data_IF_601490904057
#
_entry.id   IF_601490904057
#
_cell.length_a   1.000
_cell.length_b   1.000
_cell.length_c   1.000
_cell.angle_alpha   90.00
_cell.angle_beta   90.00
_cell.angle_gamma   90.00
#
_symmetry.space_group_name_H-M   'P 1'
#
loop_
_entity.id
_entity.type
_entity.pdbx_description
1 polymer ?
#
# COMPACT_ATOMS: atom_id res chain seq x y z
N UNK A 1 -21.82 28.41 21.19
CA UNK A 1 -20.68 29.26 21.67
C UNK A 1 -20.05 27.99 22.48
N UNK A 2 -18.85 27.72 22.16
CA UNK A 2 -17.91 27.13 22.90
C UNK A 2 -16.95 27.30 23.60
N UNK A 3 -16.77 27.64 25.13
CA UNK A 3 -15.73 28.38 25.86
C UNK A 3 -14.65 27.28 26.27
N UNK A 4 -13.68 28.15 26.46
CA UNK A 4 -12.03 27.50 26.24
C UNK A 4 -11.69 26.72 27.56
N UNK A 5 -12.71 26.94 28.81
CA UNK A 5 -13.05 26.81 30.12
C UNK A 5 -13.57 24.92 30.02
N UNK A 6 -14.33 25.00 29.02
CA UNK A 6 -15.06 23.42 28.53
C UNK A 6 -14.66 22.05 27.76
N UNK A 7 -12.90 23.27 27.14
CA UNK A 7 -12.52 22.13 26.49
C UNK A 7 -11.74 21.32 26.99
N UNK A 8 -11.25 21.26 28.85
CA UNK A 8 -10.51 20.58 29.54
C UNK A 8 -11.64 19.44 30.20
N UNK A 9 -12.81 19.23 30.15
CA UNK A 9 -13.88 19.03 30.20
C UNK A 9 -14.38 17.94 28.92
N UNK A 10 -13.97 17.99 27.58
CA UNK A 10 -14.38 17.23 26.75
C UNK A 10 -12.81 16.03 26.51
N UNK A 11 -13.47 15.00 26.03
CA UNK A 11 -12.88 13.97 26.14
C UNK A 11 -12.21 13.74 24.56
N UNK A 12 -13.11 14.97 23.79
CA UNK A 12 -12.66 15.13 22.56
C UNK A 12 -10.98 15.07 21.92
N UNK A 13 -10.71 14.59 21.44
CA UNK A 13 -9.10 14.62 20.79
C UNK A 13 -8.89 15.86 20.94
N UNK A 14 -8.02 16.70 20.59
CA UNK A 14 -7.22 17.77 20.78
C UNK A 14 -7.20 18.53 19.59
N UNK A 15 -6.73 17.36 18.81
CA UNK A 15 -7.23 17.55 17.02
C UNK A 15 -8.36 17.87 16.80
N UNK A 16 -9.42 17.29 17.22
CA UNK A 16 -11.07 18.29 17.03
C UNK A 16 -11.58 19.16 17.63
N UNK A 17 -10.57 19.57 18.83
CA UNK A 17 -11.12 21.16 19.49
C UNK A 17 -10.29 21.86 18.87
N UNK A 18 -9.17 21.62 18.39
CA UNK A 18 -8.40 22.37 17.26
C UNK A 18 -8.92 22.58 16.10
N UNK A 19 -9.62 21.85 15.26
CA UNK A 19 -10.12 22.16 14.35
C UNK A 19 -11.60 22.74 14.73
N UNK A 20 -12.93 22.54 15.79
CA UNK A 20 -13.80 23.46 15.89
C UNK A 20 -13.14 24.94 15.74
N UNK A 21 -12.01 25.19 16.61
CA UNK A 21 -11.62 26.61 17.26
C UNK A 21 -11.52 27.09 16.00
N UNK A 22 -10.28 26.86 15.20
CA UNK A 22 -9.73 27.11 14.29
C UNK A 22 -10.62 27.61 12.93
N UNK A 23 -11.89 26.45 12.81
CA UNK A 23 -13.03 26.68 12.02
C UNK A 23 -12.36 26.03 10.73
N UNK A 24 -10.76 25.71 10.48
CA UNK A 24 -10.02 25.59 9.04
C UNK A 24 -10.49 25.28 7.98
N UNK A 25 -11.15 25.25 7.09
CA UNK A 25 -11.54 24.65 6.14
C UNK A 25 -10.52 23.29 5.48
N UNK A 26 -11.03 22.09 5.61
CA UNK A 26 -10.57 20.43 5.36
C UNK A 26 -9.09 21.30 4.27
N UNK A 27 -8.17 20.20 4.56
CA UNK A 27 -6.57 20.43 3.15
C UNK A 27 -7.30 19.56 2.36
N UNK A 28 -7.67 20.67 1.23
CA UNK A 28 -8.07 19.83 -0.34
C UNK A 28 -6.58 19.32 -0.55
N UNK A 29 -6.61 17.97 -0.77
CA UNK A 29 -5.94 17.12 -1.37
C UNK A 29 -5.91 17.23 -3.19
N UNK A 30 -4.55 17.74 -3.52
CA UNK A 30 -4.68 17.69 -5.16
C UNK A 30 -4.77 16.55 -5.54
N UNK A 31 -5.14 16.68 -6.54
CA UNK A 31 -5.40 15.15 -7.60
C UNK A 31 -4.49 15.70 -8.93
N UNK A 32 -3.43 14.93 -9.48
CA UNK A 32 -2.50 15.24 -10.23
C UNK A 32 -3.14 14.63 -11.89
N UNK A 33 -2.99 15.86 -12.82
CA UNK A 33 -3.94 15.88 -13.86
C UNK A 33 -2.68 14.53 -14.70
N UNK A 34 -3.08 14.74 -16.05
CA UNK A 34 -2.19 13.69 -17.06
C UNK A 34 -0.77 14.43 -17.48
N UNK A 35 -0.90 15.97 -17.48
CA UNK A 35 -0.06 16.98 -17.69
C UNK A 35 0.93 17.30 -16.75
N UNK A 36 0.82 16.03 -15.31
CA UNK A 36 1.53 16.60 -14.10
C UNK A 36 1.28 17.73 -13.41
N UNK A 37 0.33 18.33 -13.56
CA UNK A 37 -0.40 19.48 -13.38
C UNK A 37 -1.36 18.90 -11.75
N UNK A 38 -0.69 19.58 -10.80
CA UNK A 38 -1.85 19.60 -9.53
C UNK A 38 -3.04 20.52 -9.49
N UNK A 39 -4.17 19.60 -9.02
CA UNK A 39 -5.19 19.98 -9.67
C UNK A 39 -6.21 19.86 -8.47
N UNK A 40 -6.77 21.51 -7.91
CA UNK A 40 -7.36 21.37 -6.43
C UNK A 40 -9.03 21.48 -6.47
N UNK A 41 -9.51 21.87 -7.40
CA UNK A 41 -11.05 22.30 -7.93
C UNK A 41 -11.72 20.75 -7.51
N UNK A 42 -13.26 21.30 -7.16
CA UNK A 42 -13.82 19.50 -7.10
C UNK A 42 -14.59 19.72 -8.59
N UNK A 43 -14.46 20.01 -9.49
CA UNK A 43 -14.73 20.32 -10.97
C UNK A 43 -14.11 19.49 -11.56
N UNK A 44 -12.44 19.69 -11.44
CA UNK A 44 -11.02 19.16 -12.08
C UNK A 44 -11.09 17.75 -11.82
N UNK A 45 -12.45 17.43 -10.92
CA UNK A 45 -12.04 15.99 -10.11
C UNK A 45 -12.34 14.75 -11.27
N UNK A 46 -14.11 15.43 -11.67
CA UNK A 46 -14.55 14.58 -12.80
C UNK A 46 -13.43 14.42 -13.92
N UNK A 47 -12.76 15.26 -14.43
CA UNK A 47 -12.16 15.29 -15.69
C UNK A 47 -10.86 14.19 -15.37
N UNK A 48 -10.33 14.73 -14.32
CA UNK A 48 -9.41 13.80 -14.55
C UNK A 48 -9.49 12.24 -14.13
N UNK A 49 -10.95 12.07 -13.28
CA UNK A 49 -10.78 10.56 -13.41
C UNK A 49 -11.74 10.14 -14.97
N UNK A 50 -11.98 10.97 -15.47
CA UNK A 50 -12.76 10.39 -16.95
C UNK A 50 -11.34 9.69 -17.85
N UNK A 51 -10.90 10.94 -17.81
CA UNK A 51 -9.33 10.76 -18.84
C UNK A 51 -9.07 9.35 -18.34
N UNK A 52 -8.74 9.46 -16.84
CA UNK A 52 -8.24 7.91 -15.98
C UNK A 52 -8.50 6.73 -16.52
N UNK A 53 -10.40 6.72 -16.41
CA UNK A 53 -11.07 5.52 -17.27
C UNK A 53 -11.18 5.65 -18.32
N UNK A 54 -11.01 6.45 -19.29
CA UNK A 54 -10.94 6.27 -21.45
C UNK A 54 -9.26 5.67 -20.95
N UNK A 55 -8.62 6.05 -20.23
CA UNK A 55 -7.40 5.70 -20.82
C UNK A 55 -7.26 4.04 -20.06
N UNK A 56 -7.76 3.78 -18.52
CA UNK A 56 -7.42 2.13 -18.92
C UNK A 56 -8.58 1.45 -19.40
N UNK A 57 -9.72 2.06 -20.02
CA UNK A 57 -11.12 0.95 -20.32
C UNK A 57 -10.77 1.33 -22.13
N UNK A 58 -9.21 1.88 -22.43
CA UNK A 58 -8.90 1.49 -23.76
C UNK A 58 -8.80 0.26 -24.18
N UNK A 59 -9.66 -0.75 -25.35
CA UNK A 59 -9.28 -2.08 -25.52
C UNK A 59 -7.74 -2.27 -26.01
N UNK A 60 -7.33 -2.97 -25.80
CA UNK A 60 -5.88 -3.62 -26.32
C UNK A 60 -6.08 -3.55 -27.58
N UNK A 61 -5.64 -2.61 -28.62
CA UNK A 61 -5.83 -2.90 -29.74
C UNK A 61 -4.81 -4.00 -30.81
N UNK A 62 -6.07 -4.85 -30.68
CA UNK A 62 -5.04 -6.32 -31.43
C UNK A 62 -4.02 -6.39 -32.10
N UNK A 63 -3.91 -5.37 -33.22
CA UNK A 63 -2.79 -5.10 -34.18
C UNK A 63 -1.84 -5.68 -34.11
N UNK A 64 -0.77 -6.04 -32.66
CA UNK A 64 0.27 -6.74 -32.32
C UNK A 64 0.08 -8.60 -32.79
N UNK A 65 -0.48 -9.50 -33.57
CA UNK A 65 -0.31 -10.11 -33.68
C UNK A 65 0.73 -10.45 -33.41
N UNK A 66 2.21 -10.48 -33.74
CA UNK A 66 3.81 -10.71 -32.91
C UNK A 66 4.07 -10.82 -31.71
N UNK A 67 3.20 -9.80 -31.01
CA UNK A 67 3.57 -9.67 -29.18
C UNK A 67 2.57 -10.82 -28.74
N UNK A 68 1.25 -10.78 -29.10
CA UNK A 68 0.56 -12.25 -28.79
C UNK A 68 1.31 -13.31 -29.25
N UNK A 69 2.21 -13.97 -30.36
CA UNK A 69 2.99 -14.69 -30.26
C UNK A 69 4.24 -14.87 -29.38
N UNK A 70 4.65 -13.85 -28.87
CA UNK A 70 5.94 -13.78 -28.21
C UNK A 70 5.53 -14.15 -26.27
N UNK A 71 4.14 -13.52 -26.35
CA UNK A 71 3.44 -13.75 -24.97
C UNK A 71 3.30 -15.47 -25.02
N UNK A 72 2.50 -15.84 -25.84
CA UNK A 72 2.25 -17.06 -26.15
C UNK A 72 3.65 -17.86 -25.83
N UNK A 73 4.48 -17.82 -26.70
CA UNK A 73 5.72 -18.61 -26.56
C UNK A 73 6.69 -18.35 -25.10
N UNK A 74 6.47 -17.42 -24.62
CA UNK A 74 7.09 -17.70 -23.40
C UNK A 74 6.16 -17.88 -22.62
N UNK A 75 4.67 -18.12 -22.30
CA UNK A 75 3.82 -18.99 -21.48
C UNK A 75 4.11 -20.37 -21.68
N UNK A 76 4.04 -20.87 -22.91
CA UNK A 76 4.47 -21.88 -23.20
C UNK A 76 5.85 -22.45 -22.86
N UNK A 77 7.14 -21.91 -23.01
CA UNK A 77 8.53 -22.44 -22.46
C UNK A 77 8.75 -22.59 -20.74
N UNK A 78 7.64 -21.25 -20.44
CA UNK A 78 7.75 -21.25 -18.69
C UNK A 78 6.95 -22.08 -18.19
N UNK A 79 5.87 -22.86 -18.85
CA UNK A 79 5.43 -24.24 -18.42
C UNK A 79 5.91 -25.32 -19.07
N UNK A 80 6.74 -25.63 -20.02
CA UNK A 80 7.42 -26.63 -20.17
C UNK A 80 9.08 -26.25 -19.61
N UNK A 81 9.30 -25.52 -19.10
CA UNK A 81 10.45 -25.34 -18.08
C UNK A 81 10.76 -26.42 -16.77
N UNK A 82 11.60 -26.97 -16.52
CA UNK A 82 11.73 -27.73 -15.54
C UNK A 82 11.64 -27.48 -14.14
N UNK A 83 10.63 -27.47 -13.14
CA UNK A 83 10.72 -26.94 -12.06
C UNK A 83 12.07 -26.74 -11.23
N UNK A 84 12.27 -25.64 -10.95
CA UNK A 84 13.53 -25.69 -10.17
C UNK A 84 14.01 -26.71 -9.43
N UNK A 85 14.97 -27.06 -8.87
CA UNK A 85 15.05 -28.08 -7.87
C UNK A 85 14.58 -27.58 -6.33
N UNK A 86 13.71 -28.16 -5.51
CA UNK A 86 13.37 -27.88 -4.52
C UNK A 86 15.12 -27.17 -3.86
N UNK A 87 14.74 -26.35 -3.22
CA UNK A 87 15.79 -25.92 -2.22
C UNK A 87 15.51 -26.77 -1.27
N UNK A 88 16.75 -26.83 -0.79
CA UNK A 88 16.73 -27.86 0.63
C UNK A 88 16.27 -27.20 1.81
N UNK A 89 15.45 -27.64 2.56
CA UNK A 89 14.25 -27.25 3.18
C UNK A 89 14.97 -26.27 4.56
N UNK A 90 15.29 -24.78 4.10
CA UNK A 90 15.58 -23.68 5.22
C UNK A 90 15.01 -23.72 5.87
N UNK A 91 16.27 -24.66 7.26
CA UNK A 91 16.04 -24.82 8.87
C UNK A 91 14.98 -23.40 8.69
N UNK A 92 13.89 -23.39 9.29
CA UNK A 92 13.15 -22.04 10.08
C UNK A 92 13.25 -22.54 11.36
N UNK A 93 14.00 -21.84 11.89
CA UNK A 93 14.34 -21.93 13.32
C UNK A 93 13.83 -20.49 14.21
N UNK A 94 12.57 -20.90 14.92
CA UNK A 94 11.64 -20.10 15.14
C UNK A 94 12.02 -19.63 16.53
N UNK A 95 11.95 -18.68 17.39
CA UNK A 95 11.57 -17.68 18.58
C UNK A 95 11.57 -18.64 19.44
N UNK A 96 10.79 -19.43 19.28
CA UNK A 96 9.99 -20.25 20.40
C UNK A 96 11.27 -21.49 20.80
N UNK A 97 11.50 -22.48 19.01
CA UNK A 97 12.94 -23.26 19.26
C UNK A 97 14.15 -22.49 19.77
N UNK A 98 14.42 -21.49 19.70
CA UNK A 98 15.72 -20.80 20.55
C UNK A 98 15.83 -20.79 21.89
N UNK A 99 14.46 -20.09 22.12
CA UNK A 99 13.94 -20.04 23.36
C UNK A 99 14.25 -21.53 24.36
N UNK A 100 13.54 -22.72 23.80
CA UNK A 100 13.00 -23.55 24.82
C UNK A 100 14.64 -24.57 24.47
N UNK A 101 15.71 -24.01 23.88
CA UNK A 101 17.08 -24.40 23.14
C UNK A 101 17.72 -23.59 24.41
N UNK A 102 17.81 -22.44 24.68
CA UNK A 102 18.21 -21.61 25.63
C UNK A 102 17.91 -22.27 27.42
N UNK A 103 16.74 -22.66 27.29
CA UNK A 103 16.14 -22.89 28.83
C UNK A 103 16.56 -24.75 29.04
N UNK A 104 16.97 -25.47 28.42
CA UNK A 104 17.84 -26.34 28.57
C UNK A 104 19.39 -26.73 28.65
N UNK A 105 19.72 -25.74 28.48
CA UNK A 105 21.00 -25.27 28.83
C UNK A 105 21.42 -24.89 30.47
N UNK A 106 22.13 -25.87 30.82
CA UNK A 106 22.62 -25.73 32.34
C UNK A 106 22.83 -24.20 32.69
N UNK A 107 23.03 -23.42 33.69
CA UNK A 107 23.38 -21.89 33.84
C UNK A 107 24.67 -22.51 34.68
N UNK A 108 25.58 -21.78 33.29
CA UNK A 108 26.98 -22.01 34.22
C UNK A 108 27.19 -20.70 35.72
N UNK A 109 26.82 -21.63 36.62
CA UNK A 109 27.37 -21.09 37.77
C UNK A 109 29.19 -20.44 38.13
N UNK A 110 28.55 -18.86 37.65
CA UNK A 110 30.34 -18.32 37.65
C UNK A 110 29.94 -17.69 39.42
N UNK A 111 30.24 -18.92 40.34
CA UNK A 111 30.53 -18.76 41.63
C UNK A 111 32.04 -18.71 41.44
#
# INVERSE_FOLDING_TARGET
DYRIEDASDNTASLHRLCRIFTRSPAPVRPLLHVDGTLRYRTEDRVDILATHLETLFRPFSISNSDQNQLINDYVRNFFAAPLPPEEEPQIFITPRMVRDAISKLKPKNFF
#
